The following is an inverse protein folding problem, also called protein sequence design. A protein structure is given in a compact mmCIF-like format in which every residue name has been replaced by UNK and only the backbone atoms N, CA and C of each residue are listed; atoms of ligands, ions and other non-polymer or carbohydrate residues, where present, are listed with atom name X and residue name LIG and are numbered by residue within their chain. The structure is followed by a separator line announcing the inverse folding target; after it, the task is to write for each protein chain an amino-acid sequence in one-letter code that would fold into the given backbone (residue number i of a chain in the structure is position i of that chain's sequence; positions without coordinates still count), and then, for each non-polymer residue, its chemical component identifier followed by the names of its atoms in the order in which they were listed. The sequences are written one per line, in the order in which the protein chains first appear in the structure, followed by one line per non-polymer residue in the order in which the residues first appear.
data_IF_687824667774
#
_entry.id   IF_687824667774
#
_cell.length_a   1.000
_cell.length_b   1.000
_cell.length_c   1.000
_cell.angle_alpha   90.00
_cell.angle_beta   90.00
_cell.angle_gamma   90.00
#
_symmetry.space_group_name_H-M   'P 1'
#
loop_
_entity.id
_entity.type
_entity.pdbx_description
1 polymer ?
#
# COMPACT_ATOMS: atom_id res chain seq x y z
N UNK A 1 12.79 3.02 -0.14
CA UNK A 1 12.47 1.48 -1.28
C UNK A 1 11.66 1.03 -0.78
N UNK A 2 11.09 0.29 -1.82
CA UNK A 2 9.66 -0.57 -1.29
C UNK A 2 9.90 -1.82 -1.39
N UNK A 3 9.21 -2.42 -0.27
CA UNK A 3 9.53 -4.25 -0.15
C UNK A 3 8.52 -4.85 -0.29
N UNK A 4 8.36 -6.21 -0.93
CA UNK A 4 7.13 -7.13 -0.61
C UNK A 4 6.80 -6.98 1.09
N UNK A 5 5.44 -6.97 0.55
CA UNK A 5 4.82 -7.22 2.37
C UNK A 5 4.93 -5.79 2.74
N UNK A 6 5.24 -4.59 2.26
CA UNK A 6 5.22 -3.17 2.57
C UNK A 6 3.49 -2.83 2.66
N UNK A 7 3.24 -2.18 3.84
CA UNK A 7 2.00 -1.25 3.55
C UNK A 7 2.10 -0.14 3.19
N UNK A 8 1.37 0.00 2.26
CA UNK A 8 1.15 1.29 1.23
C UNK A 8 0.07 1.95 1.53
N UNK A 9 -0.09 3.26 0.83
CA UNK A 9 -1.24 4.33 0.84
C UNK A 9 -1.11 4.44 -0.77
N UNK A 10 -2.23 4.59 -1.91
CA UNK A 10 -2.03 5.15 -2.56
C UNK A 10 -2.01 6.54 -2.63
N UNK A 11 -0.89 7.32 -3.71
CA UNK A 11 -1.01 8.85 -3.67
C UNK A 11 -1.96 9.58 -4.53
N UNK A 12 -2.23 8.55 -5.62
CA UNK A 12 -2.97 8.56 -6.77
C UNK A 12 -4.47 8.54 -6.88
N UNK A 13 -5.87 8.50 -7.21
CA UNK A 13 -6.91 8.04 -8.00
C UNK A 13 -6.22 6.87 -8.98
N UNK A 14 -6.78 5.89 -9.39
CA UNK A 14 -6.51 5.16 -10.21
C UNK A 14 -7.98 5.32 -10.93
N UNK A 15 -7.62 5.89 -12.55
CA UNK A 15 -8.73 5.79 -13.41
C UNK A 15 -9.51 4.31 -13.50
N UNK A 16 -10.55 4.97 -13.83
CA UNK A 16 -11.69 3.70 -14.18
C UNK A 16 -11.85 2.72 -13.50
N UNK A 17 -11.15 3.05 -11.57
CA UNK A 17 -12.07 2.25 -10.86
C UNK A 17 -12.40 3.15 -9.75
N UNK A 18 -12.99 2.45 -8.43
CA UNK A 18 -13.25 3.21 -7.30
C UNK A 18 -12.11 3.42 -6.23
N UNK A 19 -11.01 3.06 -6.60
CA UNK A 19 -9.51 2.90 -5.85
C UNK A 19 -9.10 4.65 -5.75
N UNK A 20 -9.25 5.27 -4.44
CA UNK A 20 -9.15 6.32 -4.90
C UNK A 20 -7.36 6.53 -4.21
N UNK A 21 -7.18 8.09 -4.22
CA UNK A 21 -6.15 8.13 -3.16
C UNK A 21 -6.52 8.13 -1.94
N UNK A 22 -5.41 7.71 -1.12
CA UNK A 22 -5.46 7.18 0.55
C UNK A 22 -5.85 5.80 1.03
N UNK A 23 -6.54 5.06 -0.68
CA UNK A 23 -6.69 4.16 -0.28
C UNK A 23 -5.18 2.91 0.21
N UNK A 24 -5.40 2.30 1.40
CA UNK A 24 -4.41 1.35 1.44
C UNK A 24 -4.35 -0.23 1.14
N UNK A 25 -2.87 -0.96 1.09
CA UNK A 25 -3.11 -2.24 0.23
C UNK A 25 -1.62 -2.53 0.97
N UNK A 26 -1.19 -3.89 0.07
CA UNK A 26 -0.02 -4.54 0.37
C UNK A 26 0.17 -4.78 -0.66
N UNK A 27 1.98 -4.93 -0.74
CA UNK A 27 2.63 -4.98 -1.45
C UNK A 27 2.88 -6.35 -1.65
N UNK A 28 2.49 -7.15 -3.11
CA UNK A 28 2.75 -8.88 -2.61
C UNK A 28 3.16 -8.98 -3.86
N UNK A 29 4.13 -8.62 -4.77
CA UNK A 29 5.19 -9.04 -5.92
C UNK A 29 5.65 -7.24 -6.19
N UNK A 30 7.01 -7.66 -6.53
CA UNK A 30 7.45 -6.56 -7.51
C UNK A 30 7.33 -7.27 -9.43
N UNK A 31 7.13 -6.18 -9.86
CA UNK A 31 6.46 -6.58 -11.08
C UNK A 31 7.81 -6.27 -12.05
N UNK A 32 8.11 -4.96 -12.27
CA UNK A 32 9.44 -4.59 -12.63
C UNK A 32 9.85 -3.62 -11.41
N UNK A 33 11.16 -2.55 -12.22
CA UNK A 33 11.79 -2.05 -11.18
C UNK A 33 10.82 -0.86 -10.64
N UNK A 34 9.72 -0.53 -11.53
CA UNK A 34 8.76 0.58 -10.91
C UNK A 34 7.81 0.53 -10.88
N UNK A 35 6.88 -0.93 -10.92
CA UNK A 35 5.91 -1.56 -10.73
C UNK A 35 5.74 -2.52 -9.77
N UNK A 36 4.68 -2.42 -9.16
CA UNK A 36 4.69 -3.61 -7.85
C UNK A 36 3.52 -3.47 -7.82
N UNK A 37 2.72 -5.06 -7.60
CA UNK A 37 1.52 -5.50 -7.53
C UNK A 37 0.76 -4.98 -6.34
N UNK A 38 0.22 -4.66 -6.24
CA UNK A 38 -0.12 -4.35 -4.81
C UNK A 38 -2.11 -4.93 -4.29
N UNK A 39 -2.23 -5.39 -3.33
CA UNK A 39 -3.28 -6.17 -3.12
C UNK A 39 -4.13 -5.12 -2.18
N UNK A 40 -5.62 -4.83 -2.37
CA UNK A 40 -6.24 -3.71 -1.61
C UNK A 40 -7.39 -4.61 -1.13
N UNK A 41 -7.41 -4.46 0.04
CA UNK A 41 -8.35 -4.74 1.21
C UNK A 41 -9.14 -3.69 1.69
N UNK A 42 -10.50 -4.18 1.86
CA UNK A 42 -11.73 -3.32 1.97
C UNK A 42 -11.16 -3.80 4.30
N UNK A 43 -11.95 -2.45 4.99
CA UNK A 43 -12.07 -2.48 6.06
C UNK A 43 -12.38 -4.13 7.46
N UNK A 44 -12.55 -4.80 6.26
CA UNK A 44 -12.81 -5.86 6.92
C UNK A 44 -11.96 -7.02 7.00
N UNK A 45 -10.58 -6.55 5.73
CA UNK A 45 -9.58 -7.10 5.12
C UNK A 45 -9.65 -8.39 4.37
N UNK A 46 -10.93 -8.02 3.63
CA UNK A 46 -11.21 -8.72 2.28
C UNK A 46 -10.59 -8.24 1.28
N UNK A 47 -9.92 -8.95 0.15
CA UNK A 47 -9.04 -8.66 -0.64
C UNK A 47 -10.46 -8.48 -1.85
N UNK A 48 -10.06 -7.02 -2.25
CA UNK A 48 -11.62 -6.75 -3.62
C UNK A 48 -10.66 -6.32 -4.87
N UNK A 49 -9.04 -6.27 -5.01
CA UNK A 49 -8.40 -6.07 -5.74
C UNK A 49 -6.92 -6.13 -6.26
N UNK A 50 -6.10 -6.56 -6.77
CA UNK A 50 -5.38 -6.45 -7.00
C UNK A 50 -4.53 -5.87 -8.45
N UNK A 51 -3.93 -4.68 -8.03
CA UNK A 51 -3.47 -3.83 -9.80
C UNK A 51 -1.94 -3.36 -9.55
N UNK A 52 -1.67 -3.70 -10.14
CA UNK A 52 0.37 -3.09 -10.69
C UNK A 52 0.17 -1.38 -10.56
N UNK A 53 0.72 -1.09 -9.79
CA UNK A 53 0.69 0.16 -9.10
C UNK A 53 2.48 0.71 -9.47
N UNK A 54 2.43 1.71 -9.75
CA UNK A 54 3.77 2.46 -10.26
C UNK A 54 4.24 3.17 -8.85
N UNK A 55 5.78 2.94 -8.77
CA UNK A 55 6.02 3.17 -7.37
C UNK A 55 6.16 4.66 -7.09
N UNK A 56 6.28 5.93 -7.94
CA UNK A 56 5.89 7.00 -7.76
C UNK A 56 4.59 7.38 -6.75
N UNK A 57 3.47 6.50 -7.37
CA UNK A 57 2.05 6.88 -6.59
C UNK A 57 1.96 5.87 -5.42
N UNK A 58 2.81 5.34 -4.54
CA UNK A 58 2.89 4.99 -3.56
C UNK A 58 3.87 5.57 -2.11
N UNK A 59 2.97 5.58 -1.50
CA UNK A 59 3.81 5.74 0.13
C UNK A 59 3.99 4.86 0.92
N UNK A 60 5.05 4.23 1.30
CA UNK A 60 5.23 3.19 2.17
C UNK A 60 4.77 3.52 3.97
N UNK A 61 4.13 3.11 4.63
CA UNK A 61 3.45 3.45 5.74
C UNK A 61 3.93 2.51 6.36
N UNK A 62 4.98 3.60 7.82
CA UNK A 62 5.13 2.40 8.64
C UNK A 62 4.85 2.11 9.93
N UNK A 63 4.87 1.30 10.87
CA UNK A 63 3.79 0.49 11.73
C UNK A 63 4.47 1.30 13.08
N UNK A 64 3.51 2.14 13.31
CA UNK A 64 3.69 3.11 14.84
C UNK A 64 3.61 1.65 16.09
N UNK A 65 3.13 0.85 15.81
CA UNK A 65 3.21 -0.20 16.86
C UNK A 65 4.30 -0.76 17.24
N UNK A 66 5.64 -1.13 15.95
CA UNK A 66 6.61 -1.81 16.25
C UNK A 66 7.69 -0.57 17.41
N UNK A 67 6.97 0.84 17.27
CA UNK A 67 7.95 1.24 17.88
C UNK A 67 7.34 2.27 19.46
N UNK A 68 6.39 1.08 19.61
CA UNK A 68 5.76 1.45 20.52
C UNK A 68 5.82 2.26 21.65
N UNK A 69 7.46 2.03 21.99
CA UNK A 69 8.36 2.83 23.40
C UNK A 69 7.70 4.25 23.04
N UNK A 70 8.16 4.47 22.08
CA UNK A 70 8.23 6.03 21.94
C UNK A 70 7.00 6.53 22.20
N UNK A 71 5.93 5.70 22.83
CA UNK A 71 4.69 6.26 23.71
C UNK A 71 4.71 6.49 24.70
N UNK A 72 5.40 5.75 25.57
CA UNK A 72 5.64 5.54 26.22
C UNK A 72 6.94 6.80 26.91
N UNK A 73 6.15 7.88 27.30
CA UNK A 73 7.24 8.84 27.65
C UNK A 73 7.95 8.61 29.13
#
# INVERSE_FOLDING_TARGET
MIHLHDFVALLDNIPNTTIIRGTTGTVVSQLSDNFFLVEFSDENGEVFEQLPIQQDSLLVLHRISENAEFANP
#
